data_IF_304085968193
#
_entry.id   IF_304085968193
#
_cell.length_a   1.000
_cell.length_b   1.000
_cell.length_c   1.000
_cell.angle_alpha   90.00
_cell.angle_beta   90.00
_cell.angle_gamma   90.00
#
_symmetry.space_group_name_H-M   'P 1'
#
loop_
_entity.id
_entity.type
_entity.pdbx_description
1 polymer ?
#
# COMPACT_ATOMS: atom_id res chain seq x y z
N UNK A 1 -17.51 0.16 16.67
CA UNK A 1 -16.26 0.90 15.34
C UNK A 1 -14.58 0.04 16.08
N UNK A 2 -14.15 0.33 17.32
CA UNK A 2 -13.24 -0.15 17.38
C UNK A 2 -12.33 -2.03 16.86
N UNK A 3 -13.91 -2.87 17.44
CA UNK A 3 -13.85 -3.85 16.74
C UNK A 3 -14.39 -4.15 15.50
N UNK A 4 -14.85 -3.29 15.28
CA UNK A 4 -14.72 -3.57 13.28
C UNK A 4 -13.84 -3.35 12.60
N UNK A 5 -12.82 -2.20 13.31
CA UNK A 5 -11.59 -2.08 12.64
C UNK A 5 -10.55 -3.56 12.70
N UNK A 6 -10.40 -3.50 13.96
CA UNK A 6 -9.89 -5.12 14.26
C UNK A 6 -9.97 -6.14 13.81
N UNK A 7 -11.62 -6.35 13.60
CA UNK A 7 -12.45 -7.62 12.73
C UNK A 7 -11.27 -7.07 11.21
N UNK A 8 -11.81 -6.37 10.80
CA UNK A 8 -11.15 -6.26 9.46
C UNK A 8 -9.71 -6.11 8.80
N UNK A 9 -9.21 -5.91 10.27
CA UNK A 9 -7.67 -5.91 9.76
C UNK A 9 -7.42 -7.29 10.08
N UNK A 10 -8.16 -8.38 10.84
CA UNK A 10 -7.67 -9.61 11.12
C UNK A 10 -8.24 -10.10 9.44
N UNK A 11 -8.83 -10.02 9.11
CA UNK A 11 -9.52 -10.17 8.15
C UNK A 11 -8.17 -10.50 6.44
N UNK A 12 -7.93 -11.97 6.54
CA UNK A 12 -7.34 -12.41 5.87
C UNK A 12 -7.15 -13.00 4.21
N UNK A 13 -6.49 -13.10 3.74
CA UNK A 13 -6.44 -13.82 2.13
C UNK A 13 -5.63 -15.02 2.09
N UNK A 14 -5.76 -15.78 1.73
CA UNK A 14 -4.98 -17.12 1.13
C UNK A 14 -4.16 -16.76 0.15
N UNK A 15 -2.95 -16.92 0.66
CA UNK A 15 -2.08 -16.76 -0.75
C UNK A 15 -1.53 -18.57 -0.95
N UNK A 16 -1.05 -18.85 -2.32
CA UNK A 16 -0.71 -19.72 -2.91
C UNK A 16 0.97 -19.84 -2.23
N UNK A 17 1.36 -20.92 -1.65
CA UNK A 17 2.77 -21.04 -0.62
C UNK A 17 3.85 -20.86 -1.21
N UNK A 18 3.70 -21.31 -2.85
CA UNK A 18 4.95 -21.30 -4.01
C UNK A 18 5.25 -19.28 -3.71
N UNK A 19 3.82 -18.53 -3.82
CA UNK A 19 3.77 -17.23 -3.76
C UNK A 19 4.44 -16.60 -2.65
N UNK A 20 3.71 -17.08 -1.58
CA UNK A 20 4.29 -16.26 -0.46
C UNK A 20 5.85 -16.54 -0.15
N UNK A 21 6.75 -17.44 -0.02
CA UNK A 21 7.82 -18.40 0.25
C UNK A 21 8.79 -17.69 -1.34
N UNK A 22 8.34 -17.15 -2.13
CA UNK A 22 8.53 -16.38 -3.42
C UNK A 22 9.23 -14.86 -3.32
N UNK A 23 7.90 -14.26 -2.41
CA UNK A 23 7.62 -12.59 -1.68
C UNK A 23 8.51 -12.70 -0.79
N UNK A 24 8.59 -13.64 -0.23
CA UNK A 24 9.40 -13.83 1.02
C UNK A 24 10.89 -13.46 0.87
N UNK A 25 11.50 -14.73 -0.13
CA UNK A 25 13.03 -14.74 -0.12
C UNK A 25 12.84 -13.95 -0.91
N UNK A 26 12.30 -13.54 -2.23
CA UNK A 26 12.90 -12.81 -3.21
C UNK A 26 12.62 -11.08 -3.04
N UNK A 27 11.82 -10.49 -2.45
CA UNK A 27 11.70 -8.83 -2.08
C UNK A 27 12.16 -8.74 -0.70
N UNK A 28 11.96 -9.58 0.56
CA UNK A 28 12.50 -9.50 1.86
C UNK A 28 13.72 -9.66 1.81
N UNK A 29 14.18 -10.83 1.69
CA UNK A 29 15.45 -11.34 2.23
C UNK A 29 16.99 -10.72 1.07
N UNK A 30 16.13 -10.85 -0.67
CA UNK A 30 17.31 -10.66 -1.25
C UNK A 30 17.12 -9.06 -2.19
N UNK A 31 15.98 -9.03 -1.61
CA UNK A 31 15.61 -7.23 -2.20
C UNK A 31 15.86 -7.44 -3.60
N UNK A 32 15.44 -8.55 -4.55
CA UNK A 32 15.94 -8.23 -5.83
C UNK A 32 14.74 -7.67 -7.12
N UNK A 33 13.89 -6.58 -6.55
CA UNK A 33 13.29 -5.92 -7.31
C UNK A 33 14.10 -4.75 -7.32
N UNK A 34 14.52 -4.03 -6.08
CA UNK A 34 15.52 -3.02 -6.29
C UNK A 34 16.62 -3.23 -6.91
N UNK A 35 17.81 -4.63 -7.03
CA UNK A 35 18.88 -4.41 -7.40
C UNK A 35 18.27 -5.43 -9.19
N UNK A 36 17.42 -5.11 -9.27
CA UNK A 36 16.73 -5.45 -11.00
C UNK A 36 17.11 -6.57 -11.31
N UNK A 37 17.15 -8.02 -10.44
CA UNK A 37 17.30 -8.94 -10.64
C UNK A 37 15.74 -10.24 -10.37
N UNK A 38 14.77 -9.60 -10.05
CA UNK A 38 13.66 -10.23 -9.94
C UNK A 38 13.06 -10.20 -11.68
N UNK A 39 12.73 -11.60 -11.31
CA UNK A 39 11.94 -12.06 -12.70
C UNK A 39 10.80 -13.18 -12.23
N UNK A 40 9.65 -12.55 -13.07
CA UNK A 40 8.57 -13.19 -13.12
C UNK A 40 8.90 -14.14 -14.76
N UNK A 41 8.99 -15.37 -13.82
CA UNK A 41 9.18 -16.28 -15.09
C UNK A 41 10.65 -16.34 -15.99
N UNK A 42 10.24 -15.75 -17.05
CA UNK A 42 11.93 -15.48 -17.74
C UNK A 42 11.84 -13.89 -18.16
N UNK A 43 10.97 -13.36 -17.69
CA UNK A 43 10.70 -11.75 -17.75
C UNK A 43 11.38 -10.92 -16.77
N UNK A 44 12.60 -10.21 -16.66
CA UNK A 44 13.10 -9.56 -15.82
C UNK A 44 12.72 -8.12 -16.04
N UNK A 45 12.03 -7.69 -14.39
CA UNK A 45 11.12 -7.07 -13.82
C UNK A 45 12.24 -5.29 -13.66
N UNK A 46 11.73 -4.49 -14.75
CA UNK A 46 12.35 -3.22 -14.35
C UNK A 46 11.78 -2.05 -14.10
N UNK A 47 11.96 -1.54 -13.04
CA UNK A 47 11.09 -0.51 -12.65
C UNK A 47 11.34 1.22 -13.09
N UNK A 48 12.50 1.08 -13.89
CA UNK A 48 12.75 2.00 -14.85
C UNK A 48 11.86 2.32 -16.03
N UNK A 49 11.32 1.18 -16.40
CA UNK A 49 10.04 1.00 -17.17
C UNK A 49 8.93 1.83 -16.91
N UNK A 50 8.46 2.12 -16.00
CA UNK A 50 7.40 1.88 -15.07
C UNK A 50 7.35 3.61 -15.82
N UNK A 51 6.87 4.60 -16.74
CA UNK A 51 6.57 5.81 -16.90
C UNK A 51 5.32 6.28 -16.75
N UNK A 52 3.97 5.70 -16.17
CA UNK A 52 3.13 6.13 -15.57
C UNK A 52 3.28 7.16 -14.07
N UNK A 53 2.87 8.27 -13.80
CA UNK A 53 3.37 9.12 -12.89
C UNK A 53 2.66 8.18 -11.72
N UNK A 54 3.75 8.57 -10.47
CA UNK A 54 3.46 7.68 -9.40
C UNK A 54 3.32 8.80 -7.91
N UNK A 55 2.31 8.84 -7.46
CA UNK A 55 2.18 9.34 -6.14
C UNK A 55 1.89 8.36 -4.73
N UNK A 56 3.27 8.44 -4.01
CA UNK A 56 3.89 7.40 -3.07
C UNK A 56 3.21 8.24 -1.89
N UNK A 57 2.45 7.86 -0.67
CA UNK A 57 2.65 8.73 0.33
C UNK A 57 3.02 7.46 1.63
N UNK A 58 3.31 8.47 2.78
CA UNK A 58 3.90 7.48 4.18
C UNK A 58 3.33 8.21 5.13
N UNK A 59 3.84 7.64 6.27
CA UNK A 59 3.07 8.18 8.17
C UNK A 59 4.67 8.50 7.91
N UNK A 60 4.50 9.95 9.06
CA UNK A 60 6.24 9.85 9.74
C UNK A 60 6.14 9.04 11.00
N UNK A 61 5.20 8.54 11.36
CA UNK A 61 5.52 7.69 12.62
C UNK A 61 5.13 6.47 12.61
N UNK A 62 4.86 5.85 11.01
CA UNK A 62 4.99 4.68 10.83
C UNK A 62 5.88 3.69 11.25
N UNK A 63 5.42 2.89 12.34
CA UNK A 63 7.34 2.18 12.84
C UNK A 63 6.73 0.65 11.42
N UNK A 64 6.15 0.43 11.46
CA UNK A 64 5.82 -0.89 10.23
C UNK A 64 6.49 -0.91 8.76
N UNK A 65 6.16 0.09 8.36
CA UNK A 65 6.58 1.11 7.15
C UNK A 65 7.36 1.80 6.84
N UNK A 66 8.59 2.35 7.34
CA UNK A 66 9.28 3.13 7.21
C UNK A 66 9.02 4.15 6.22
N UNK A 67 8.84 5.36 6.23
CA UNK A 67 8.95 6.49 5.57
C UNK A 67 10.26 6.12 4.64
N UNK A 68 11.35 6.34 4.96
CA UNK A 68 12.87 6.43 4.21
C UNK A 68 12.77 5.18 3.25
N UNK A 69 12.11 4.46 3.63
CA UNK A 69 12.38 3.29 2.61
C UNK A 69 11.16 3.31 0.93
N UNK A 70 10.00 4.14 2.35
CA UNK A 70 9.38 3.79 0.49
C UNK A 70 9.73 5.16 -0.47
N UNK A 71 10.38 6.22 0.14
CA UNK A 71 10.60 7.50 -0.44
C UNK A 71 12.23 7.27 -1.52
N UNK A 72 13.07 5.79 -0.51
CA UNK A 72 13.84 5.51 -1.50
C UNK A 72 13.32 4.44 -2.86
N UNK A 73 12.10 3.92 -2.45
CA UNK A 73 11.65 3.10 -3.60
C UNK A 73 11.26 4.21 -4.47
N UNK A 74 10.38 5.11 -4.41
CA UNK A 74 9.76 6.04 -5.41
C UNK A 74 10.87 6.17 -6.70
N UNK A 75 12.32 6.92 -6.19
CA UNK A 75 13.43 6.84 -7.26
C UNK A 75 13.45 5.50 -8.09
N UNK A 76 12.88 4.63 -8.08
CA UNK A 76 13.25 3.23 -8.79
C UNK A 76 12.32 3.80 -10.13
N UNK A 77 11.13 4.35 -9.75
CA UNK A 77 10.57 4.13 -11.17
C UNK A 77 11.27 5.40 -12.05
N UNK A 78 10.65 5.14 -13.36
CA UNK A 78 11.16 5.95 -14.26
C UNK A 78 10.09 7.34 -14.89
N UNK A 79 8.93 7.19 -14.17
CA UNK A 79 8.24 8.40 -14.74
C UNK A 79 8.20 9.71 -13.26
N UNK A 80 7.26 10.56 -13.40
CA UNK A 80 6.87 11.67 -12.50
C UNK A 80 6.91 10.89 -11.52
N UNK A 81 7.26 11.41 -10.50
CA UNK A 81 7.00 11.03 -9.14
C UNK A 81 6.81 12.28 -8.12
N UNK A 82 6.04 11.94 -7.25
CA UNK A 82 5.56 12.94 -5.65
C UNK A 82 5.38 11.94 -4.98
N UNK A 83 6.06 12.38 -3.68
CA UNK A 83 6.38 12.02 -2.46
C UNK A 83 4.95 12.79 -1.39
N UNK A 84 4.22 11.92 -0.69
CA UNK A 84 3.55 12.70 0.82
C UNK A 84 4.36 12.15 1.60
N UNK A 85 4.40 13.13 2.66
CA UNK A 85 4.61 12.56 3.94
C UNK A 85 3.58 12.92 4.96
N UNK A 86 2.85 12.25 5.32
CA UNK A 86 1.63 12.38 6.53
C UNK A 86 2.08 12.30 7.82
N UNK A 87 1.23 13.26 8.68
CA UNK A 87 1.56 12.95 10.41
C UNK A 87 1.16 11.90 10.31
N UNK A 88 1.23 11.50 12.05
CA UNK A 88 1.05 10.74 12.70
C UNK A 88 1.24 9.17 12.28
N UNK A 89 1.13 8.18 12.63
CA UNK A 89 1.13 6.40 12.79
C UNK A 89 0.09 5.79 11.52
N UNK A 90 0.76 4.54 11.19
CA UNK A 90 0.80 3.68 10.08
C UNK A 90 -1.01 3.75 9.48
N UNK A 91 -1.78 3.85 10.49
CA UNK A 91 -3.61 4.02 10.35
C UNK A 91 -3.52 5.41 10.08
N UNK A 92 -3.47 6.26 11.22
CA UNK A 92 -4.23 7.58 11.76
C UNK A 92 -3.64 8.54 10.15
N UNK A 93 -2.06 8.31 9.96
CA UNK A 93 -1.52 9.59 9.10
C UNK A 93 -2.13 8.98 7.83
N UNK A 94 -2.67 7.94 7.22
CA UNK A 94 -3.04 7.75 6.04
C UNK A 94 -4.56 7.97 5.86
N UNK A 95 -5.23 7.41 7.15
CA UNK A 95 -7.06 7.20 6.91
C UNK A 95 -7.39 8.99 7.74
N UNK A 96 -6.78 10.06 7.13
CA UNK A 96 -7.46 11.00 7.29
C UNK A 96 -8.63 12.05 6.70
N UNK A 97 -9.52 11.98 6.80
CA UNK A 97 -10.38 12.27 5.53
C UNK A 97 -10.36 13.89 5.93
N UNK A 98 -10.84 14.73 5.03
CA UNK A 98 -10.67 16.55 4.89
C UNK A 98 -11.81 16.79 6.11
N UNK A 99 -12.77 16.54 6.34
CA UNK A 99 -13.64 16.79 7.34
C UNK A 99 -13.34 16.54 9.03
N UNK A 100 -12.01 15.96 9.11
CA UNK A 100 -11.58 15.93 10.11
C UNK A 100 -10.53 16.78 10.80
N UNK A 101 -10.03 17.34 9.67
CA UNK A 101 -9.27 18.57 10.01
C UNK A 101 -7.94 18.32 11.12
N UNK A 102 -7.79 17.21 10.92
CA UNK A 102 -6.40 16.40 12.10
C UNK A 102 -5.14 16.63 11.24
N UNK A 103 -4.10 16.37 11.98
CA UNK A 103 -2.66 16.35 11.46
C UNK A 103 -2.25 17.14 10.78
N UNK A 104 -1.15 16.97 9.91
CA UNK A 104 -0.63 17.96 8.71
C UNK A 104 0.42 16.91 7.79
N UNK A 105 0.64 17.35 6.75
CA UNK A 105 1.70 16.20 6.01
C UNK A 105 2.65 17.96 5.40
N UNK A 106 3.74 16.99 4.94
CA UNK A 106 4.73 17.59 4.35
C UNK A 106 5.18 17.06 2.78
N UNK A 107 5.09 17.96 1.81
CA UNK A 107 5.76 17.98 0.69
C UNK A 107 7.00 18.73 0.07
N UNK A 108 7.83 18.17 -0.79
CA UNK A 108 8.94 18.81 -1.73
C UNK A 108 8.85 18.64 -3.14
N UNK A 109 9.05 19.26 -3.88
CA UNK A 109 9.26 19.07 -5.68
C UNK A 109 10.75 19.23 -5.69
N UNK A 110 11.40 19.80 -4.59
CA UNK A 110 12.98 19.80 -5.64
C UNK A 110 13.50 17.99 -4.87
N UNK A 111 14.17 17.79 -5.78
CA UNK A 111 15.37 16.56 -6.15
C UNK A 111 16.41 16.93 -4.62
N UNK A 112 16.24 15.70 -3.70
CA UNK A 112 16.85 16.07 -3.06
C UNK A 112 17.79 14.58 -3.15
N UNK A 113 18.79 14.65 -2.21
CA UNK A 113 19.89 13.23 -2.20
C UNK A 113 19.67 12.63 -0.99
N UNK A 114 19.14 12.49 -0.14
CA UNK A 114 18.49 11.86 1.18
C UNK A 114 17.19 11.95 1.41
N UNK A 115 16.06 11.44 2.12
CA UNK A 115 15.16 11.33 2.95
C UNK A 115 15.09 13.00 3.82
N UNK A 116 16.35 12.91 4.60
CA UNK A 116 16.71 13.81 5.71
C UNK A 116 16.48 14.98 4.95
N UNK A 117 17.21 15.21 3.69
CA UNK A 117 17.58 16.07 3.16
C UNK A 117 16.04 16.99 2.30
N UNK A 118 15.42 15.73 2.45
CA UNK A 118 14.39 15.90 1.43
C UNK A 118 12.82 16.79 2.56
N UNK A 119 12.99 16.07 4.08
CA UNK A 119 12.29 16.69 4.48
C UNK A 119 12.85 17.87 5.32
N UNK A 120 13.88 18.04 5.13
CA UNK A 120 14.66 19.60 5.65
C UNK A 120 14.33 19.95 4.83
N UNK A 121 14.05 20.29 3.51
CA UNK A 121 13.54 21.53 2.29
C UNK A 121 11.80 21.01 2.54
N UNK A 122 11.11 20.75 2.77
CA UNK A 122 10.28 20.33 2.50
C UNK A 122 8.65 21.29 3.38
N UNK A 123 8.10 21.33 2.67
CA UNK A 123 6.73 22.21 3.32
C UNK A 123 5.79 21.63 4.11
N UNK A 124 5.76 22.23 5.46
CA UNK A 124 4.31 21.55 6.21
C UNK A 124 3.05 22.47 5.76
N UNK A 125 1.87 21.60 5.72
CA UNK A 125 0.66 21.65 5.63
C UNK A 125 -0.29 21.35 6.16
N UNK A 126 -1.10 21.94 6.86
CA UNK A 126 -1.85 21.18 7.94
C UNK A 126 -3.34 20.99 7.32
N UNK A 127 -3.77 19.55 7.89
CA UNK A 127 -4.87 18.92 7.26
C UNK A 127 -4.49 18.10 6.71
N UNK A 128 -5.72 17.31 5.71
CA UNK A 128 -5.51 15.80 5.07
C UNK A 128 -5.10 16.18 3.91
N UNK A 129 -3.96 15.08 3.47
CA UNK A 129 -3.73 14.61 2.36
C UNK A 129 -4.27 14.75 1.64
N UNK A 130 -5.10 14.16 1.38
CA UNK A 130 -5.98 13.69 0.61
C UNK A 130 -6.73 14.34 -0.58
N UNK A 131 -6.94 15.92 -0.04
CA UNK A 131 -7.07 16.94 -1.36
C UNK A 131 -5.46 16.92 -3.05
N UNK A 132 -4.73 16.62 -1.92
CA UNK A 132 -3.50 16.83 -3.27
C UNK A 132 -3.63 15.41 -4.17
N UNK A 133 -3.95 14.29 -3.65
CA UNK A 133 -4.09 12.85 -4.17
C UNK A 133 -5.29 13.36 -5.17
N UNK A 134 -6.37 13.75 -4.83
CA UNK A 134 -7.68 13.99 -5.75
C UNK A 134 -7.02 15.14 -6.78
N UNK A 135 -6.25 16.03 -6.41
CA UNK A 135 -5.49 17.07 -7.10
C UNK A 135 -4.68 16.44 -8.77
N UNK A 136 -3.66 15.47 -8.02
CA UNK A 136 -3.18 14.53 -8.49
C UNK A 136 -4.04 13.60 -9.74
N UNK A 137 -4.85 12.88 -9.06
CA UNK A 137 -5.52 12.41 -10.55
C UNK A 137 -6.33 13.39 -11.15
N UNK A 138 -6.90 14.08 -10.58
CA UNK A 138 -7.71 15.35 -11.89
C UNK A 138 -7.01 15.99 -12.67
N UNK A 139 -5.63 16.31 -12.61
CA UNK A 139 -4.19 16.97 -13.66
C UNK A 139 -4.28 15.85 -14.47
N UNK A 140 -5.01 15.04 -14.42
CA UNK A 140 -4.09 13.65 -15.66
C UNK A 140 -5.17 13.43 -16.24
N UNK A 141 -6.69 13.54 -15.73
CA UNK A 141 -7.38 13.14 -16.90
C UNK A 141 -7.58 14.02 -17.82
N UNK A 142 -7.36 13.48 -19.02
CA UNK A 142 -7.45 14.63 -20.74
C UNK A 142 -8.96 14.41 -21.07
N UNK A 143 -9.56 13.28 -20.65
CA UNK A 143 -11.27 13.71 -20.90
C UNK A 143 -12.08 12.86 -20.10
N UNK A 144 -12.85 13.81 -19.08
CA UNK A 144 -13.53 13.38 -18.02
C UNK A 144 -15.27 13.16 -18.74
N UNK A 145 -15.46 12.52 -19.97
CA UNK A 145 -16.17 11.73 -20.24
C UNK A 145 -16.83 10.61 -18.82
N UNK A 146 -18.13 10.54 -18.45
CA UNK A 146 -18.58 9.46 -17.42
C UNK A 146 -18.39 8.11 -17.94
N UNK A 147 -17.17 7.19 -17.70
CA UNK A 147 -16.90 6.14 -18.04
C UNK A 147 -18.39 5.59 -17.49
N UNK A 148 -19.09 4.60 -18.67
CA UNK A 148 -20.54 3.53 -18.48
C UNK A 148 -20.42 3.02 -16.90
N UNK A 149 -21.05 3.06 -15.87
CA UNK A 149 -20.67 1.98 -14.42
C UNK A 149 -20.69 0.85 -14.77
N UNK A 150 -20.47 -0.11 -14.93
CA UNK A 150 -19.31 -1.07 -15.09
C UNK A 150 -19.84 -2.21 -13.62
N UNK A 151 -21.62 -1.72 -13.58
CA UNK A 151 -21.84 -2.40 -12.38
C UNK A 151 -21.95 -3.97 -13.09
N UNK A 152 -21.77 -5.05 -12.73
CA UNK A 152 -21.95 -6.44 -13.16
C UNK A 152 -23.85 -6.46 -12.75
N UNK A 153 -24.22 -6.90 -13.30
CA UNK A 153 -26.00 -7.01 -13.83
C UNK A 153 -26.34 -8.11 -13.02
N UNK A 154 -25.29 -8.94 -13.07
CA UNK A 154 -25.89 -10.44 -13.06
C UNK A 154 -24.95 -11.42 -12.47
N UNK A 155 -25.19 -12.32 -11.80
CA UNK A 155 -24.31 -13.31 -10.92
C UNK A 155 -23.16 -12.83 -10.04
N UNK A 156 -23.71 -12.09 -9.32
CA UNK A 156 -22.81 -12.10 -8.01
C UNK A 156 -23.34 -11.72 -6.79
N UNK A 157 -23.38 -12.67 -5.88
CA UNK A 157 -23.81 -12.83 -4.68
C UNK A 157 -23.74 -11.13 -4.07
N UNK A 158 -24.92 -10.62 -3.19
CA UNK A 158 -24.71 -9.43 -2.44
C UNK A 158 -23.67 -9.22 -1.62
N UNK A 159 -23.39 -7.43 -1.56
CA UNK A 159 -22.20 -7.54 -0.78
C UNK A 159 -22.21 -7.96 0.69
N UNK A 160 -21.70 -8.40 1.55
CA UNK A 160 -20.13 -8.69 1.36
C UNK A 160 -19.54 -10.26 0.83
N UNK A 161 -20.43 -10.68 0.58
CA UNK A 161 -20.62 -12.17 0.11
C UNK A 161 -20.42 -13.67 0.53
N UNK A 162 -20.07 -13.92 0.53
CA UNK A 162 -19.95 -15.88 0.83
C UNK A 162 -18.30 -15.64 1.61
N UNK A 163 -17.21 -15.44 0.63
CA UNK A 163 -16.21 -15.66 0.93
C UNK A 163 -15.51 -15.24 2.15
N UNK A 164 -15.98 -13.79 2.72
CA UNK A 164 -15.44 -13.45 4.07
C UNK A 164 -16.21 -14.01 5.60
N UNK A 165 -17.60 -15.09 4.95
CA UNK A 165 -17.98 -16.21 6.17
C UNK A 165 -16.88 -17.13 6.22
N UNK A 166 -16.48 -17.63 5.25
CA UNK A 166 -15.60 -18.95 5.45
C UNK A 166 -14.59 -18.62 6.88
N UNK A 167 -14.65 -19.81 7.72
CA UNK A 167 -13.61 -19.61 8.69
C UNK A 167 -12.39 -20.72 8.32
N UNK A 168 -11.20 -20.26 8.47
CA UNK A 168 -9.97 -21.03 8.76
C UNK A 168 -9.88 -22.10 9.81
N UNK A 169 -10.54 -23.31 8.82
CA UNK A 169 -10.50 -23.92 10.29
C UNK A 169 -8.97 -24.60 11.14
N UNK A 170 -9.28 -24.28 12.63
CA UNK A 170 -7.78 -24.54 12.85
C UNK A 170 -6.92 -25.59 12.90
N UNK A 171 -6.30 -25.71 11.92
CA UNK A 171 -5.15 -27.10 11.32
C UNK A 171 -4.55 -27.81 12.85
N UNK A 172 -4.59 -27.10 13.91
CA UNK A 172 -4.17 -27.12 15.06
C UNK A 172 -4.84 -27.67 16.30
N UNK A 173 -5.94 -28.45 16.09
CA UNK A 173 -6.63 -29.09 16.86
C UNK A 173 -6.24 -31.34 16.61
N UNK A 174 -5.31 -31.51 16.68
CA UNK A 174 -5.10 -32.72 17.22
C UNK A 174 -4.12 -32.96 18.21
N UNK A 175 -5.20 -32.83 19.16
CA UNK A 175 -5.15 -33.81 20.08
C UNK A 175 -4.22 -35.06 20.25
N UNK A 176 -3.14 -34.95 20.52
CA UNK A 176 -2.07 -36.62 20.23
C UNK A 176 -3.19 -37.61 20.68
N UNK A 177 -3.84 -38.33 20.08
CA UNK A 177 -3.99 -39.73 20.76
C UNK A 177 -2.75 -40.05 21.76
N UNK A 178 -3.79 -40.51 23.29
CA UNK A 178 -3.13 -40.97 24.14
C UNK A 178 -3.02 -42.74 23.57
N UNK A 179 -1.95 -43.02 23.31
CA UNK A 179 -1.88 -44.24 22.76
C UNK A 179 -2.35 -45.47 24.03
N UNK A 180 -2.55 -46.13 23.86
CA UNK A 180 -3.41 -46.87 24.96
C UNK A 180 -2.30 -48.12 26.00
N UNK A 181 -1.93 -47.84 27.21
CA UNK A 181 -0.81 -48.38 27.81
C UNK A 181 -1.07 -50.30 27.69
#
# INVERSE_FOLDING_TARGET
MAFDLLHWNSDSTNVAGKTHSSLLRRLYLENQLVKGEFKIRHTRIDLGKVKTPVLLVSAMDDHIALWQGTWQGMKLFGGEQRFILAESGHIAGIVNPPDANKYGFWQNDTEAASPEAWLAGASHTPGSWWPQMAAFIQSREEDPAPLPARIPSEGLEAAPGSYVKVRLNPVFTQTPEEEPA
#
